data_IF_818293476244
#
_entry.id   IF_818293476244
#
_cell.length_a   1.000
_cell.length_b   1.000
_cell.length_c   1.000
_cell.angle_alpha   90.00
_cell.angle_beta   90.00
_cell.angle_gamma   90.00
#
_symmetry.space_group_name_H-M   'P 1'
#
loop_
_entity.id
_entity.type
_entity.pdbx_description
1 polymer ?
#
# COMPACT_ATOMS: atom_id res chain seq x y z
N UNK A 1 99.93 -25.24 20.91
CA UNK A 1 99.71 -25.06 19.56
C UNK A 1 98.65 -24.99 19.14
N UNK A 2 98.40 -26.33 18.80
CA UNK A 2 97.67 -27.55 17.96
C UNK A 2 96.22 -27.24 19.04
N UNK A 3 95.74 -27.83 20.14
CA UNK A 3 94.88 -27.43 21.33
C UNK A 3 94.18 -25.91 21.22
N UNK A 4 95.09 -25.05 20.63
CA UNK A 4 94.72 -23.84 20.68
C UNK A 4 93.80 -23.30 18.99
N UNK A 5 94.68 -24.54 18.26
CA UNK A 5 93.95 -24.25 16.85
C UNK A 5 92.37 -25.05 16.91
N UNK A 6 92.09 -26.54 17.07
CA UNK A 6 90.85 -27.05 17.78
C UNK A 6 90.15 -26.24 18.06
N UNK A 7 90.24 -25.49 19.51
CA UNK A 7 89.40 -24.79 20.20
C UNK A 7 89.21 -23.93 19.27
N UNK A 8 89.67 -23.39 18.59
CA UNK A 8 88.86 -22.33 17.72
C UNK A 8 88.34 -22.42 16.36
N UNK A 9 88.86 -23.29 15.58
CA UNK A 9 88.19 -23.87 14.47
C UNK A 9 86.93 -24.68 14.90
N UNK A 10 86.41 -25.21 16.31
CA UNK A 10 85.41 -25.75 16.85
C UNK A 10 84.22 -24.25 17.03
N UNK A 11 85.19 -22.92 17.97
CA UNK A 11 84.19 -22.19 17.77
C UNK A 11 83.91 -21.15 16.55
N UNK A 12 84.71 -21.63 15.57
CA UNK A 12 84.05 -20.94 14.07
C UNK A 12 83.20 -21.72 13.53
N UNK A 13 82.90 -23.19 13.94
CA UNK A 13 82.23 -23.98 13.24
C UNK A 13 80.62 -23.91 13.86
N UNK A 14 80.63 -23.60 14.99
CA UNK A 14 79.43 -23.04 16.01
C UNK A 14 79.39 -22.02 15.87
N UNK A 15 79.79 -20.50 15.66
CA UNK A 15 79.33 -19.53 14.66
C UNK A 15 79.09 -19.78 13.59
N UNK A 16 79.57 -20.40 12.95
CA UNK A 16 78.77 -20.41 11.33
C UNK A 16 77.72 -21.16 11.43
N UNK A 17 77.44 -22.33 12.07
CA UNK A 17 76.41 -22.85 12.46
C UNK A 17 75.35 -22.30 12.85
N UNK A 18 75.33 -21.49 13.93
CA UNK A 18 74.24 -20.14 14.61
C UNK A 18 74.04 -19.15 13.87
N UNK A 19 75.12 -18.54 13.01
CA UNK A 19 75.07 -17.72 11.72
C UNK A 19 74.01 -18.24 10.84
N UNK A 20 74.26 -19.42 10.61
CA UNK A 20 73.57 -20.14 9.24
C UNK A 20 71.88 -20.42 9.44
N UNK A 21 71.28 -20.76 11.06
CA UNK A 21 70.32 -21.18 11.92
C UNK A 21 69.55 -19.63 11.78
N UNK A 22 69.98 -18.60 12.42
CA UNK A 22 69.67 -16.75 12.07
C UNK A 22 69.22 -16.64 10.86
N UNK A 23 70.25 -17.25 9.66
CA UNK A 23 70.07 -16.60 8.17
C UNK A 23 68.40 -17.38 7.98
N UNK A 24 68.07 -18.50 8.29
CA UNK A 24 67.28 -19.65 7.82
C UNK A 24 66.18 -18.80 8.65
N UNK A 25 65.95 -18.79 9.74
CA UNK A 25 65.18 -18.14 10.63
C UNK A 25 64.60 -16.66 10.17
N UNK A 26 65.77 -15.46 9.94
CA UNK A 26 65.43 -14.75 9.36
C UNK A 26 64.49 -14.71 7.56
N UNK A 27 64.94 -15.43 7.54
CA UNK A 27 64.25 -15.94 5.83
C UNK A 27 62.79 -16.12 6.16
N UNK A 28 62.66 -17.19 6.90
CA UNK A 28 61.12 -17.56 7.27
C UNK A 28 60.10 -16.89 7.67
N UNK A 29 61.15 -15.53 8.91
CA UNK A 29 60.05 -14.68 9.21
C UNK A 29 59.78 -14.11 8.31
N UNK A 30 61.04 -13.11 7.53
CA UNK A 30 60.39 -12.45 6.29
C UNK A 30 59.51 -13.19 5.04
N UNK A 31 59.49 -14.51 5.09
CA UNK A 31 58.02 -14.59 4.17
C UNK A 31 56.52 -14.76 4.75
N UNK A 32 56.92 -15.26 6.28
CA UNK A 32 55.43 -15.41 7.19
C UNK A 32 54.80 -13.48 7.41
N UNK A 33 56.00 -12.85 7.21
CA UNK A 33 55.87 -11.68 8.28
C UNK A 33 55.43 -10.43 7.04
N UNK A 34 55.91 -10.30 5.98
CA UNK A 34 55.90 -9.49 5.19
C UNK A 34 54.66 -9.57 4.14
N UNK A 35 55.00 -10.70 3.11
CA UNK A 35 54.07 -10.80 1.61
C UNK A 35 52.78 -11.57 2.24
N UNK A 36 52.63 -12.54 3.13
CA UNK A 36 51.62 -12.98 3.31
C UNK A 36 50.35 -12.23 4.38
N UNK A 37 51.12 -11.82 5.71
CA UNK A 37 50.12 -10.96 6.14
C UNK A 37 49.58 -9.75 5.74
N UNK A 38 50.61 -8.68 5.14
CA UNK A 38 49.91 -7.90 4.22
C UNK A 38 49.08 -7.74 3.05
N UNK A 39 49.26 -8.65 2.48
CA UNK A 39 48.40 -9.53 1.47
C UNK A 39 47.14 -9.63 1.84
N UNK A 40 47.06 -10.19 3.11
CA UNK A 40 45.23 -10.51 3.80
C UNK A 40 44.59 -9.36 4.38
N UNK A 41 45.88 -8.49 4.88
CA UNK A 41 45.15 -7.15 5.19
C UNK A 41 44.73 -6.10 4.34
N UNK A 42 45.44 -5.56 2.87
CA UNK A 42 44.91 -5.47 1.73
C UNK A 42 43.59 -5.72 0.94
N UNK A 43 43.48 -7.24 1.17
CA UNK A 43 42.59 -7.44 0.39
C UNK A 43 41.56 -7.87 1.72
N UNK A 44 41.28 -7.80 2.46
CA UNK A 44 40.25 -7.27 3.83
C UNK A 44 40.09 -5.80 4.18
N UNK A 45 40.66 -5.38 3.65
CA UNK A 45 40.63 -3.83 3.44
C UNK A 45 39.88 -3.25 2.50
N UNK A 46 40.36 -3.57 0.89
CA UNK A 46 39.58 -3.59 -0.09
C UNK A 46 38.10 -4.45 0.09
N UNK A 47 37.78 -5.48 0.73
CA UNK A 47 36.59 -6.19 0.76
C UNK A 47 35.78 -5.43 1.94
N UNK A 48 36.45 -4.86 2.79
CA UNK A 48 35.41 -3.77 3.49
C UNK A 48 35.04 -2.24 2.77
N UNK A 49 35.96 -2.08 2.22
CA UNK A 49 35.77 -0.73 1.05
C UNK A 49 34.84 -1.15 0.03
N UNK A 50 35.02 -2.18 -0.15
CA UNK A 50 33.52 -2.51 -1.22
C UNK A 50 32.71 -2.71 -0.80
N UNK A 51 32.53 -3.25 0.26
CA UNK A 51 31.65 -3.33 1.02
C UNK A 51 30.47 -2.43 1.52
N UNK A 52 30.90 -1.14 2.10
CA UNK A 52 31.07 -0.19 2.55
C UNK A 52 30.21 0.65 1.52
N UNK A 53 31.23 1.02 -0.12
CA UNK A 53 30.42 1.30 -1.00
C UNK A 53 28.83 1.04 -1.57
N UNK A 54 29.13 -0.28 -0.91
CA UNK A 54 27.23 -0.96 -1.57
C UNK A 54 26.38 -1.17 -0.60
N UNK A 55 26.85 -0.81 0.51
CA UNK A 55 25.90 -0.40 1.86
C UNK A 55 25.57 0.82 1.82
N UNK A 56 26.62 1.73 1.40
CA UNK A 56 26.10 3.33 1.00
C UNK A 56 24.99 3.55 -0.12
N UNK A 57 25.12 2.99 -1.21
CA UNK A 57 24.14 3.01 -2.63
C UNK A 57 23.18 2.54 -1.90
N UNK A 58 23.02 1.43 -1.40
CA UNK A 58 21.46 0.61 -1.12
C UNK A 58 21.04 1.73 -0.10
N UNK A 59 21.54 2.01 0.73
CA UNK A 59 21.41 2.81 1.59
C UNK A 59 20.41 4.61 1.04
N UNK A 60 21.32 5.03 0.56
CA UNK A 60 20.81 6.36 -0.24
C UNK A 60 19.56 5.82 -1.19
N UNK A 61 19.31 5.03 -1.78
CA UNK A 61 18.08 4.22 -2.74
C UNK A 61 17.29 4.41 -1.78
N UNK A 62 17.17 3.51 -0.45
CA UNK A 62 16.46 3.20 0.22
C UNK A 62 15.37 4.17 1.11
N UNK A 63 17.02 4.90 1.03
CA UNK A 63 16.42 6.88 2.10
C UNK A 63 15.30 7.38 1.05
N UNK A 64 15.54 7.26 -0.50
CA UNK A 64 14.63 7.76 -1.22
C UNK A 64 13.47 7.54 -1.70
N UNK A 65 13.71 6.14 -1.48
CA UNK A 65 12.35 5.08 -1.86
C UNK A 65 11.23 5.69 -0.57
N UNK A 66 11.67 5.38 0.72
CA UNK A 66 11.16 5.96 1.82
C UNK A 66 10.64 7.13 1.85
N UNK A 67 11.48 8.01 1.72
CA UNK A 67 10.90 9.70 1.09
C UNK A 67 10.16 9.67 0.73
N UNK A 68 9.96 9.46 -0.60
CA UNK A 68 8.80 9.13 -2.09
C UNK A 68 7.40 8.52 -1.54
N UNK A 69 7.59 7.38 -0.83
CA UNK A 69 6.54 6.95 -0.11
C UNK A 69 5.94 7.10 1.20
N UNK A 70 6.25 8.45 2.26
CA UNK A 70 6.41 8.71 3.05
C UNK A 70 5.07 10.19 2.12
N UNK A 71 5.80 10.97 1.42
CA UNK A 71 5.52 11.88 0.81
C UNK A 71 4.26 11.80 0.00
N UNK A 72 4.31 10.55 -1.30
CA UNK A 72 3.23 9.79 -1.59
C UNK A 72 2.22 9.61 -1.03
N UNK A 73 2.35 8.67 0.10
CA UNK A 73 1.07 8.41 1.36
C UNK A 73 0.58 9.79 1.99
N UNK A 74 1.49 10.69 2.34
CA UNK A 74 0.75 11.81 2.85
C UNK A 74 -0.37 12.77 1.91
N UNK A 75 0.44 12.50 0.79
CA UNK A 75 -0.71 13.24 -0.26
C UNK A 75 -1.92 12.43 -0.72
N UNK A 76 -1.93 11.19 -0.73
CA UNK A 76 -3.19 10.57 -0.79
C UNK A 76 -3.89 10.64 0.54
N UNK A 77 -3.57 11.16 1.37
CA UNK A 77 -4.38 10.38 3.23
C UNK A 77 -4.82 11.95 2.95
N UNK A 78 -3.86 13.03 2.60
CA UNK A 78 -4.79 14.59 2.73
C UNK A 78 -5.85 14.98 1.62
N UNK A 79 -5.58 14.32 -0.07
CA UNK A 79 -6.49 14.04 -0.76
C UNK A 79 -7.88 13.01 -0.32
N UNK A 80 -7.95 12.18 0.14
CA UNK A 80 -8.68 11.59 0.62
C UNK A 80 -9.39 12.25 2.11
N UNK A 81 -9.13 12.99 2.77
CA UNK A 81 -9.62 13.62 3.51
C UNK A 81 -10.73 14.79 3.16
N UNK A 82 -10.22 15.29 2.05
CA UNK A 82 -10.88 16.42 1.28
C UNK A 82 -12.17 16.45 0.47
N UNK A 83 -12.64 14.38 0.61
CA UNK A 83 -13.41 13.99 0.13
C UNK A 83 -14.90 13.25 0.90
N UNK A 84 -13.99 12.77 2.12
CA UNK A 84 -15.27 12.16 3.31
C UNK A 84 -16.45 13.36 3.29
N UNK A 85 -16.01 14.60 3.53
CA UNK A 85 -17.28 15.88 4.21
C UNK A 85 -18.01 15.71 2.98
N UNK A 86 -18.06 16.02 1.52
CA UNK A 86 -18.82 15.75 0.30
C UNK A 86 -19.09 14.70 0.11
N UNK A 87 -18.48 14.22 0.87
CA UNK A 87 -19.27 12.37 0.02
C UNK A 87 -20.19 11.93 1.33
N UNK A 88 -19.82 12.18 2.58
CA UNK A 88 -21.05 12.03 3.12
C UNK A 88 -22.11 12.75 2.90
N UNK A 89 -21.85 14.00 2.99
CA UNK A 89 -23.23 15.19 2.40
C UNK A 89 -24.02 14.39 1.28
N UNK A 90 -23.53 13.93 -0.27
CA UNK A 90 -24.35 13.63 -1.25
C UNK A 90 -24.62 12.39 -0.68
N UNK A 91 -24.24 11.40 0.02
CA UNK A 91 -25.06 10.17 0.94
C UNK A 91 -25.96 10.79 1.71
N UNK A 92 -26.09 11.33 2.07
CA UNK A 92 -27.34 11.64 2.78
C UNK A 92 -28.45 12.35 2.48
N UNK A 93 -27.92 13.73 1.36
CA UNK A 93 -28.41 14.41 0.46
C UNK A 93 -29.65 12.95 -0.14
N UNK A 94 -29.10 11.67 -0.91
CA UNK A 94 -29.58 10.65 -1.20
C UNK A 94 -30.03 9.94 -0.62
N UNK A 95 -29.88 9.56 0.49
CA UNK A 95 -30.68 8.50 1.55
C UNK A 95 -31.96 9.03 2.41
N UNK A 96 -31.76 10.22 2.29
CA UNK A 96 -32.68 11.17 3.17
C UNK A 96 -34.62 10.86 2.33
N UNK A 97 -34.65 11.15 0.93
CA UNK A 97 -35.90 10.36 0.30
C UNK A 97 -36.42 9.08 0.75
N UNK A 98 -35.25 8.26 0.82
CA UNK A 98 -35.11 6.70 1.31
C UNK A 98 -35.50 6.26 2.67
N UNK A 99 -34.52 7.00 3.19
CA UNK A 99 -34.88 6.63 4.81
C UNK A 99 -35.21 7.65 5.71
N UNK A 100 -35.90 8.60 5.20
CA UNK A 100 -36.29 9.82 5.87
C UNK A 100 -35.04 11.12 6.38
N UNK A 101 -35.97 11.74 6.91
CA UNK A 101 -35.21 13.51 7.38
C UNK A 101 -33.84 13.12 8.24
N UNK A 102 -34.60 12.32 9.16
CA UNK A 102 -33.00 12.25 10.34
C UNK A 102 -32.10 10.91 9.43
N UNK A 103 -32.28 10.43 8.42
CA UNK A 103 -30.87 9.51 7.77
C UNK A 103 -29.37 10.35 7.94
N UNK A 104 -28.96 10.08 8.65
CA UNK A 104 -26.97 10.13 8.83
C UNK A 104 -26.45 9.04 8.68
N UNK A 105 -24.97 9.11 7.81
CA UNK A 105 -24.01 8.10 7.95
C UNK A 105 -22.65 8.53 8.24
N UNK A 106 -22.14 7.70 9.03
CA UNK A 106 -20.53 8.01 9.40
C UNK A 106 -19.41 7.34 8.51
N UNK A 107 -19.16 8.21 7.34
CA UNK A 107 -17.77 7.50 6.89
C UNK A 107 -16.27 7.87 7.39
N UNK A 108 -15.47 7.15 6.95
CA UNK A 108 -13.91 7.06 7.30
C UNK A 108 -13.45 7.52 5.96
N UNK A 109 -12.01 7.53 6.25
CA UNK A 109 -11.21 7.82 5.28
C UNK A 109 -11.02 7.48 3.96
N UNK A 110 -11.42 6.01 3.85
CA UNK A 110 -11.30 5.03 3.50
C UNK A 110 -12.70 5.26 1.69
N UNK A 111 -13.41 6.03 2.56
CA UNK A 111 -15.14 6.12 1.77
C UNK A 111 -15.79 5.35 1.95
N UNK A 112 -15.94 4.61 3.27
CA UNK A 112 -16.42 3.36 3.89
C UNK A 112 -17.48 3.45 4.56
N UNK A 113 -18.43 3.35 4.02
CA UNK A 113 -20.10 3.86 5.57
C UNK A 113 -19.86 2.97 6.50
N UNK A 114 -19.46 3.32 7.64
CA UNK A 114 -19.16 2.29 9.30
C UNK A 114 -20.40 2.30 10.20
N UNK A 115 -20.93 3.94 10.37
CA UNK A 115 -22.70 3.70 10.96
C UNK A 115 -23.84 4.09 10.12
N UNK A 116 -24.94 3.79 10.19
CA UNK A 116 -25.92 4.72 10.03
C UNK A 116 -26.89 5.08 11.20
N UNK A 117 -27.22 6.23 11.09
CA UNK A 117 -28.09 6.82 12.24
C UNK A 117 -29.07 7.04 11.60
N UNK A 118 -30.82 6.64 12.80
CA UNK A 118 -32.08 6.74 11.96
C UNK A 118 -32.54 7.13 13.49
N UNK A 119 -33.32 8.36 13.07
CA UNK A 119 -34.07 8.69 14.73
C UNK A 119 -33.12 8.89 15.66
N UNK A 120 -32.27 9.18 15.67
CA UNK A 120 -30.95 9.34 16.69
C UNK A 120 -30.31 7.83 17.12
N UNK A 121 -30.52 6.83 16.75
CA UNK A 121 -29.95 5.24 16.58
C UNK A 121 -29.46 4.68 15.66
N UNK A 122 -27.97 4.53 16.06
CA UNK A 122 -26.85 4.56 15.55
C UNK A 122 -26.47 3.10 15.78
N UNK A 123 -26.07 2.60 14.20
CA UNK A 123 -26.21 1.09 14.26
C UNK A 123 -24.94 0.74 13.23
N UNK A 124 -24.05 -0.30 13.35
CA UNK A 124 -23.09 -0.36 12.61
C UNK A 124 -23.48 -1.30 11.79
N UNK A 125 -22.65 -0.24 10.46
CA UNK A 125 -22.89 -1.15 8.74
C UNK A 125 -23.30 -2.51 9.13
N UNK A 126 -22.28 -3.50 9.50
CA UNK A 126 -22.38 -5.06 9.58
C UNK A 126 -23.45 -5.38 10.07
N UNK A 127 -24.44 -4.80 11.26
CA UNK A 127 -25.50 -5.05 11.58
C UNK A 127 -26.94 -4.71 10.89
N UNK A 128 -26.58 -3.82 9.71
CA UNK A 128 -27.68 -3.63 8.83
C UNK A 128 -28.53 -4.98 8.06
N UNK A 129 -29.57 -4.52 7.91
CA UNK A 129 -30.43 -5.95 7.34
C UNK A 129 -29.89 -5.84 5.62
N UNK A 130 -29.67 -7.08 4.71
CA UNK A 130 -29.12 -6.67 3.69
C UNK A 130 -29.80 -5.94 2.64
N UNK A 131 -31.65 -5.91 3.01
CA UNK A 131 -31.82 -4.69 1.90
C UNK A 131 -31.32 -3.39 2.55
N UNK A 132 -31.35 -3.07 3.63
CA UNK A 132 -30.69 -1.84 4.01
C UNK A 132 -29.03 -1.57 3.49
N UNK A 133 -28.25 -2.92 3.42
CA UNK A 133 -26.93 -2.84 2.81
C UNK A 133 -27.39 -2.81 1.14
N UNK A 134 -27.68 -3.02 0.78
CA UNK A 134 -28.25 -3.16 -0.81
C UNK A 134 -28.48 -1.36 -1.14
N UNK A 135 -29.47 -0.96 -0.80
CA UNK A 135 -30.26 0.55 -0.65
C UNK A 135 -28.84 1.32 -0.65
N UNK A 136 -28.10 1.41 0.44
CA UNK A 136 -26.89 1.78 1.22
C UNK A 136 -25.72 2.11 -0.29
N UNK A 137 -25.31 0.68 -0.06
CA UNK A 137 -24.85 0.32 -1.73
C UNK A 137 -24.77 1.30 -3.09
N UNK A 138 -26.26 1.60 -3.56
CA UNK A 138 -26.38 1.89 -4.78
C UNK A 138 -26.19 3.26 -4.29
N UNK A 139 -26.71 4.01 -3.31
CA UNK A 139 -26.39 5.60 -2.75
C UNK A 139 -24.93 5.76 -2.98
N UNK A 140 -24.41 4.57 -2.29
CA UNK A 140 -22.86 5.23 -2.34
C UNK A 140 -22.10 5.34 -3.45
N UNK A 141 -22.44 4.21 -4.36
CA UNK A 141 -21.94 4.79 -5.88
C UNK A 141 -22.67 5.90 -6.65
N UNK A 142 -23.62 6.62 -6.08
CA UNK A 142 -24.58 7.48 -7.01
C UNK A 142 -23.66 8.33 -6.69
N UNK A 143 -23.32 9.12 -5.09
CA UNK A 143 -22.71 10.17 -4.37
C UNK A 143 -21.06 9.92 -5.36
N UNK A 144 -20.83 8.51 -5.12
CA UNK A 144 -19.96 8.61 -5.72
C UNK A 144 -19.52 8.97 -7.15
N UNK A 145 -20.59 8.92 -8.20
CA UNK A 145 -20.42 9.78 -9.23
C UNK A 145 -20.19 10.85 -9.37
N UNK A 146 -21.38 11.36 -8.67
CA UNK A 146 -21.26 12.95 -8.03
C UNK A 146 -20.28 13.86 -7.71
N UNK A 147 -19.33 13.00 -7.03
CA UNK A 147 -18.08 13.56 -6.32
C UNK A 147 -17.15 13.73 -8.04
N UNK A 148 -17.20 12.84 -8.80
CA UNK A 148 -16.35 12.56 -10.00
C UNK A 148 -16.96 14.05 -11.36
N UNK A 149 -18.07 14.16 -10.92
CA UNK A 149 -18.93 14.56 -12.12
C UNK A 149 -18.88 16.11 -12.22
N UNK A 150 -17.98 16.77 -11.61
CA UNK A 150 -17.23 18.25 -11.67
C UNK A 150 -17.14 18.77 -13.14
N UNK A 151 -16.61 18.15 -13.93
CA UNK A 151 -16.22 18.29 -14.86
C UNK A 151 -16.97 17.47 -16.01
N UNK A 152 -17.24 16.04 -15.86
CA UNK A 152 -17.70 15.31 -17.02
C UNK A 152 -18.43 13.95 -16.00
N UNK A 153 -20.42 13.79 -16.12
CA UNK A 153 -20.48 12.89 -15.54
C UNK A 153 -20.27 11.31 -15.89
N UNK A 154 -19.85 10.50 -14.88
CA UNK A 154 -19.60 9.16 -15.20
C UNK A 154 -21.10 8.35 -14.95
N UNK A 155 -20.99 7.25 -15.79
CA UNK A 155 -22.82 6.40 -15.97
C UNK A 155 -22.23 5.78 -14.72
N UNK A 156 -23.34 5.11 -14.22
CA UNK A 156 -23.37 4.22 -12.82
C UNK A 156 -24.41 3.25 -13.43
N UNK A 157 -23.57 1.64 -13.43
CA UNK A 157 -24.07 0.37 -14.18
C UNK A 157 -24.68 -0.37 -12.44
N UNK A 158 -26.01 -0.35 -12.08
CA UNK A 158 -26.43 -1.50 -11.51
C UNK A 158 -26.81 -2.86 -12.18
N UNK A 159 -26.16 -3.72 -11.30
CA UNK A 159 -26.86 -5.08 -11.81
C UNK A 159 -27.18 -6.13 -10.86
N UNK A 160 -28.71 -5.94 -10.74
CA UNK A 160 -29.65 -6.94 -10.24
C UNK A 160 -29.77 -6.89 -8.43
N UNK A 161 -29.66 -5.79 -8.85
CA UNK A 161 -29.79 -5.35 -6.93
C UNK A 161 -31.55 -4.88 -6.84
N UNK A 162 -31.64 -4.49 -5.23
CA UNK A 162 -32.42 -4.56 -4.40
C UNK A 162 -33.62 -5.76 -4.57
N UNK A 163 -32.73 -6.67 -3.98
CA UNK A 163 -33.63 -7.84 -4.28
C UNK A 163 -34.55 -8.56 -2.71
N UNK A 164 -33.60 -7.63 -1.82
CA UNK A 164 -34.24 -8.01 -0.44
C UNK A 164 -34.96 -6.20 0.13
N UNK A 165 -35.15 -5.21 -0.97
CA UNK A 165 -35.79 -4.10 -0.66
C UNK A 165 -37.54 -4.71 -0.71
N UNK A 166 -37.80 -3.42 0.42
CA UNK A 166 -39.50 -3.85 0.43
C UNK A 166 -40.52 -2.46 -0.43
N UNK A 167 -41.15 -2.84 -0.96
CA UNK A 167 -42.08 -1.78 -1.75
C UNK A 167 -42.41 -0.39 -1.78
N UNK A 168 -42.42 0.06 -0.49
CA UNK A 168 -42.39 1.26 -0.12
C UNK A 168 -40.86 2.00 -0.20
N UNK A 169 -39.68 1.59 0.20
CA UNK A 169 -38.70 1.60 -0.34
C UNK A 169 -37.98 1.74 -1.91
N UNK A 170 -38.99 0.70 -2.77
CA UNK A 170 -38.55 0.44 -3.94
C UNK A 170 -39.04 1.92 -4.10
N UNK A 171 -40.38 2.49 -4.24
CA UNK A 171 -40.86 3.14 -4.82
C UNK A 171 -39.83 4.75 -4.64
N UNK A 172 -39.27 4.81 -3.89
CA UNK A 172 -38.55 6.36 -3.09
C UNK A 172 -36.82 5.96 -3.73
N UNK A 173 -36.61 4.36 -4.11
CA UNK A 173 -35.56 4.27 -4.70
C UNK A 173 -35.44 5.15 -6.09
N UNK A 174 -36.58 4.64 -7.19
CA UNK A 174 -37.37 5.19 -8.09
C UNK A 174 -36.84 6.82 -8.41
N UNK A 175 -37.35 7.55 -7.34
CA UNK A 175 -37.33 8.78 -7.13
C UNK A 175 -35.75 9.48 -7.16
N UNK A 176 -34.60 8.51 -6.65
CA UNK A 176 -33.27 8.78 -6.27
C UNK A 176 -32.66 8.68 -8.32
N UNK A 177 -33.39 7.59 -8.30
CA UNK A 177 -33.18 7.03 -9.84
C UNK A 177 -33.35 8.70 -11.00
N UNK A 178 -34.78 8.77 -10.76
CA UNK A 178 -34.97 9.98 -11.19
C UNK A 178 -34.14 10.94 -11.51
N UNK A 179 -33.41 11.61 -9.89
CA UNK A 179 -33.39 12.57 -9.73
C UNK A 179 -31.55 12.52 -9.98
N UNK A 180 -30.91 11.32 -10.63
CA UNK A 180 -29.64 10.92 -11.27
C UNK A 180 -29.59 10.62 -12.85
N UNK A 181 -30.70 10.68 -12.77
CA UNK A 181 -30.90 10.41 -14.30
C UNK A 181 -31.05 11.87 -15.50
N UNK A 182 -31.59 12.63 -14.69
CA UNK A 182 -31.55 13.97 -15.01
C UNK A 182 -29.77 15.19 -15.27
N UNK A 183 -29.12 14.36 -14.44
CA UNK A 183 -27.23 14.60 -13.75
C UNK A 183 -27.01 13.99 -14.63
N UNK A 184 -26.60 12.68 -15.18
CA UNK A 184 -25.83 11.55 -15.75
C UNK A 184 -26.82 10.21 -16.29
N UNK A 185 -25.90 9.04 -16.38
CA UNK A 185 -26.89 8.02 -16.81
C UNK A 185 -26.85 7.28 -15.74
N UNK A 186 -27.70 6.59 -15.48
CA UNK A 186 -27.81 5.31 -14.86
C UNK A 186 -28.58 3.76 -15.71
N UNK A 187 -27.87 2.77 -15.92
CA UNK A 187 -27.77 1.54 -16.20
C UNK A 187 -28.19 0.85 -15.57
N UNK A 188 -29.74 0.16 -15.67
CA UNK A 188 -30.03 -0.77 -15.15
C UNK A 188 -30.16 -2.15 -15.46
N UNK A 189 -29.50 -3.47 -15.13
CA UNK A 189 -29.27 -4.89 -15.77
C UNK A 189 -30.04 -5.46 -14.82
N UNK A 190 -31.41 -6.06 -15.00
CA UNK A 190 -32.02 -6.93 -14.40
C UNK A 190 -32.48 -8.26 -14.89
N UNK A 191 -33.28 -9.33 -13.95
CA UNK A 191 -34.39 -10.17 -14.28
C UNK A 191 -35.92 -9.89 -13.30
N UNK A 192 -35.84 -8.91 -12.80
CA UNK A 192 -37.02 -8.79 -11.97
C UNK A 192 -36.96 -6.95 -12.66
N UNK A 193 -38.01 -6.88 -13.59
CA UNK A 193 -38.04 -5.46 -13.84
C UNK A 193 -39.60 -4.70 -13.19
N UNK A 194 -40.15 -5.42 -12.57
CA UNK A 194 -41.09 -4.90 -11.53
C UNK A 194 -40.56 -3.84 -10.58
N UNK A 195 -38.92 -4.41 -9.78
CA UNK A 195 -38.42 -3.71 -8.42
C UNK A 195 -38.36 -2.00 -9.03
N UNK A 196 -38.16 -1.78 -10.52
CA UNK A 196 -37.79 -0.41 -10.83
C UNK A 196 -38.91 0.20 -11.69
N UNK A 197 -40.49 -0.41 -11.58
CA UNK A 197 -41.40 0.10 -11.99
C UNK A 197 -42.11 1.67 -11.97
N UNK A 198 -41.24 2.43 -10.35
CA UNK A 198 -41.61 3.63 -10.29
C UNK A 198 -40.25 4.91 -10.69
N UNK A 199 -39.22 4.17 -11.37
CA UNK A 199 -38.43 5.03 -12.03
C UNK A 199 -39.45 5.56 -13.80
N UNK A 200 -39.35 6.98 -13.41
CA UNK A 200 -40.21 7.27 -14.65
C UNK A 200 -38.80 7.63 -15.63
N UNK A 201 -39.88 7.72 -17.11
CA UNK A 201 -38.95 8.21 -17.74
C UNK A 201 -37.84 6.83 -18.74
N UNK A 202 -37.53 5.77 -18.06
CA UNK A 202 -36.97 4.71 -17.90
C UNK A 202 -37.23 4.31 -19.62
N UNK A 203 -35.38 4.30 -20.35
CA UNK A 203 -35.69 3.74 -21.74
C UNK A 203 -35.77 1.94 -21.16
N UNK A 204 -36.80 1.39 -21.58
CA UNK A 204 -36.41 0.11 -21.39
C UNK A 204 -36.52 -0.83 -22.48
N UNK A 205 -35.02 -1.66 -22.40
CA UNK A 205 -34.84 -2.60 -23.83
C UNK A 205 -34.94 -4.04 -23.22
N UNK A 206 -35.52 -5.18 -23.56
CA UNK A 206 -35.63 -6.67 -23.50
C UNK A 206 -34.71 -7.26 -24.20
N UNK A 207 -33.88 -8.31 -23.63
CA UNK A 207 -32.85 -8.76 -24.37
C UNK A 207 -33.41 -9.95 -24.43
N UNK A 208 -34.58 -10.42 -24.24
CA UNK A 208 -34.98 -11.99 -24.78
C UNK A 208 -35.70 -11.84 -26.67
N UNK A 209 -34.55 -11.37 -26.89
CA UNK A 209 -34.36 -11.83 -28.80
C UNK A 209 -33.59 -13.20 -29.37
#
# INVERSE_FOLDING_TARGET
>A
MAAASEEADALSERYEQAAGGLREIDIRLSVLGGEGRQGQLDAAQTEREHAAAEHARVGSRARAAQLLRSVMARHRDTTRLRYVEPYRSELQRLGRPVFGPTFEVDVDSDLCIRNRTLNGVTVPYESLSGGAKEQLGILARLAGAALVAKEDTVPVVVDDALGFTDPDRLAKMGEVFDTMGAHGQVIVLTCSPDRYDAVKGAHRIDLSG
#
